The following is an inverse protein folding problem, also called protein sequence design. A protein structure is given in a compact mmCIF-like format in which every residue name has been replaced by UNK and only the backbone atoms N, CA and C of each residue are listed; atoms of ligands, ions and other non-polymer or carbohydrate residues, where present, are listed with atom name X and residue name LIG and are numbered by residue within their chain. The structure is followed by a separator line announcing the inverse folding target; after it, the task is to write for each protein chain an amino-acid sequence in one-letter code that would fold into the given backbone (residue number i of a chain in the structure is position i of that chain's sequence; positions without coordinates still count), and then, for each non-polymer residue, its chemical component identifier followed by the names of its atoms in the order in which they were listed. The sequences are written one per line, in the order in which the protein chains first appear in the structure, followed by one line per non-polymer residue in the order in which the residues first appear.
data_IF_129257911438
#
_entry.id   IF_129257911438
#
_cell.length_a   1.000
_cell.length_b   1.000
_cell.length_c   1.000
_cell.angle_alpha   90.00
_cell.angle_beta   90.00
_cell.angle_gamma   90.00
#
_symmetry.space_group_name_H-M   'P 1'
#
loop_
_entity.id
_entity.type
_entity.pdbx_description
1 polymer ?
#
# COMPACT_ATOMS: atom_id res chain seq x y z
N UNK A 1 36.70 -5.02 18.75
CA UNK A 1 35.97 -3.35 17.82
C UNK A 1 35.75 -3.89 16.56
N UNK A 2 34.47 -4.46 16.26
CA UNK A 2 34.34 -5.06 15.12
C UNK A 2 33.28 -3.61 13.89
N UNK A 3 34.09 -2.81 13.52
CA UNK A 3 32.86 -2.35 12.21
C UNK A 3 32.27 -3.15 11.48
N UNK A 4 31.50 -3.12 11.57
CA UNK A 4 30.41 -4.07 10.94
C UNK A 4 29.93 -2.89 9.40
N UNK A 5 31.13 -3.44 8.05
CA UNK A 5 30.51 -2.96 7.23
C UNK A 5 29.26 -2.82 7.03
N UNK A 6 28.37 -2.04 7.00
CA UNK A 6 27.18 -1.61 6.81
C UNK A 6 27.39 -1.36 4.56
N UNK A 7 27.89 -2.39 4.06
CA UNK A 7 27.67 -2.60 2.69
C UNK A 7 26.78 -2.93 2.27
N UNK A 8 25.39 -2.04 1.83
CA UNK A 8 24.16 -2.10 1.21
C UNK A 8 24.76 -2.51 -0.65
N UNK A 9 24.61 -3.62 -1.14
CA UNK A 9 25.10 -3.91 -2.63
C UNK A 9 24.17 -3.91 -3.58
N UNK A 10 22.75 -3.48 -3.64
CA UNK A 10 21.82 -3.45 -4.26
C UNK A 10 20.74 -2.08 -3.75
N UNK A 11 20.68 -1.19 -4.52
CA UNK A 11 19.29 0.10 -4.73
C UNK A 11 17.91 -0.53 -6.06
N UNK A 12 17.26 -1.11 -5.41
CA UNK A 12 15.95 -1.01 -6.01
C UNK A 12 15.41 0.56 -6.17
N UNK A 13 14.78 0.44 -7.29
CA UNK A 13 14.40 1.69 -7.92
C UNK A 13 12.58 1.11 -8.01
N UNK A 14 11.75 2.33 -7.62
CA UNK A 14 10.14 2.03 -7.12
C UNK A 14 9.77 3.27 -7.58
N UNK A 15 8.17 3.19 -7.68
CA UNK A 15 7.68 4.71 -7.47
C UNK A 15 6.40 4.24 -6.49
N UNK A 16 6.38 5.52 -5.19
CA UNK A 16 5.32 5.12 -4.27
C UNK A 16 3.86 5.27 -5.20
N UNK A 17 3.01 3.95 -4.93
CA UNK A 17 1.78 3.76 -5.59
C UNK A 17 0.59 4.97 -4.90
N UNK A 18 0.91 5.71 -3.99
CA UNK A 18 0.12 6.62 -3.13
C UNK A 18 -0.02 8.04 -3.93
N UNK A 19 1.22 8.72 -4.03
CA UNK A 19 1.82 9.62 -4.45
C UNK A 19 3.10 9.93 -5.63
N UNK A 20 3.01 8.75 -6.22
CA UNK A 20 3.87 8.74 -7.46
C UNK A 20 5.42 9.12 -7.50
N UNK A 21 5.86 9.24 -6.22
CA UNK A 21 7.63 9.96 -5.48
C UNK A 21 7.99 8.81 -5.90
N UNK A 22 9.35 8.74 -6.81
CA UNK A 22 10.38 7.75 -6.68
C UNK A 22 11.04 7.73 -5.38
N UNK A 23 10.90 6.23 -5.04
CA UNK A 23 11.57 5.36 -4.00
C UNK A 23 12.85 4.97 -4.24
N UNK A 24 14.44 5.30 -3.54
CA UNK A 24 15.30 4.40 -3.17
C UNK A 24 15.23 3.51 -3.06
N UNK A 25 15.14 2.03 -2.61
CA UNK A 25 15.23 1.24 -1.59
C UNK A 25 16.98 0.60 -1.75
N UNK A 26 17.10 0.47 -0.11
CA UNK A 26 18.35 -0.20 0.07
C UNK A 26 18.04 -1.39 0.47
N UNK A 27 18.56 -2.37 -0.50
CA UNK A 27 18.86 -3.74 0.18
C UNK A 27 19.93 -4.52 0.85
N UNK A 28 19.95 -5.34 1.62
CA UNK A 28 20.71 -5.81 2.27
C UNK A 28 20.82 -6.72 2.51
N UNK A 29 22.34 -7.33 2.63
CA UNK A 29 22.65 -8.90 2.25
C UNK A 29 21.80 -9.85 3.22
N UNK A 30 21.42 -9.69 4.25
CA UNK A 30 20.20 -10.22 5.63
C UNK A 30 19.03 -10.10 4.54
N UNK A 31 18.61 -9.58 3.79
CA UNK A 31 17.56 -9.16 3.18
C UNK A 31 16.57 -8.29 3.61
N UNK A 32 17.20 -7.62 4.74
CA UNK A 32 16.17 -6.22 5.03
C UNK A 32 16.10 -5.38 4.31
N UNK A 33 15.48 -4.16 4.26
CA UNK A 33 15.09 -3.07 3.35
C UNK A 33 15.08 -2.10 4.33
N UNK A 34 15.74 -1.08 3.57
CA UNK A 34 15.12 0.35 3.89
C UNK A 34 14.61 1.44 2.55
N UNK A 35 13.57 2.73 2.86
CA UNK A 35 13.56 3.23 1.88
C UNK A 35 12.21 3.66 1.19
N UNK A 36 11.42 1.98 1.35
CA UNK A 36 9.98 2.13 1.32
C UNK A 36 9.41 1.24 2.20
N UNK A 37 8.09 1.38 1.51
CA UNK A 37 6.89 0.07 2.34
C UNK A 37 6.38 -0.69 1.23
N UNK A 38 6.85 -2.30 1.54
CA UNK A 38 5.92 -3.47 0.74
C UNK A 38 5.12 -3.79 1.17
N UNK A 39 3.63 -3.87 0.31
CA UNK A 39 2.83 -4.54 0.87
C UNK A 39 2.46 -5.80 0.12
N UNK A 40 3.03 -6.25 -0.89
CA UNK A 40 3.15 -7.61 -1.82
C UNK A 40 3.05 -7.07 -3.15
N UNK A 41 2.71 -8.29 -3.57
CA UNK A 41 1.86 -8.22 -5.34
C UNK A 41 0.68 -8.13 -5.73
N UNK A 42 0.14 -8.16 -6.51
CA UNK A 42 -1.22 -7.67 -6.69
C UNK A 42 -1.22 -8.40 -8.69
N UNK A 43 -2.19 -8.48 -8.86
CA UNK A 43 -2.72 -8.74 -10.57
C UNK A 43 -3.22 -7.72 -10.46
N UNK A 44 -3.49 -6.59 -11.49
CA UNK A 44 -4.10 -5.70 -12.69
C UNK A 44 -5.86 -6.66 -12.96
N UNK A 45 -6.62 -6.13 -12.51
CA UNK A 45 -7.77 -7.00 -13.16
C UNK A 45 -8.30 -5.75 -14.39
N UNK A 46 -8.03 -6.35 -15.52
CA UNK A 46 -8.33 -5.83 -16.85
C UNK A 46 -9.68 -6.30 -17.22
N UNK A 47 -10.78 -7.59 -16.90
CA UNK A 47 -11.70 -7.27 -17.42
C UNK A 47 -12.60 -8.04 -16.36
N UNK A 48 -13.53 -7.21 -15.63
CA UNK A 48 -14.86 -7.86 -14.40
C UNK A 48 -16.04 -8.20 -15.35
N UNK A 49 -16.74 -9.01 -14.87
CA UNK A 49 -17.92 -9.29 -15.13
C UNK A 49 -18.66 -8.04 -15.33
N UNK A 50 -19.91 -7.73 -16.04
CA UNK A 50 -20.94 -6.72 -15.84
C UNK A 50 -21.98 -7.02 -14.38
N UNK A 51 -22.41 -8.23 -14.79
CA UNK A 51 -23.18 -8.44 -13.29
C UNK A 51 -22.46 -8.84 -12.11
N UNK A 52 -22.67 -9.10 -10.73
CA UNK A 52 -22.37 -8.84 -9.66
C UNK A 52 -22.69 -10.88 -9.58
N UNK A 53 -21.91 -11.36 -9.23
CA UNK A 53 -22.31 -12.99 -8.63
C UNK A 53 -22.49 -13.25 -7.22
N UNK A 54 -22.34 -12.31 -6.51
CA UNK A 54 -22.92 -12.02 -5.31
C UNK A 54 -22.92 -10.66 -4.29
N UNK A 55 -23.52 -10.13 -3.36
CA UNK A 55 -23.85 -9.36 -2.42
C UNK A 55 -22.76 -9.64 -1.21
N UNK A 56 -21.67 -9.02 -0.74
CA UNK A 56 -21.51 -9.03 0.56
C UNK A 56 -21.98 -7.47 2.01
N UNK A 57 -22.01 -7.70 2.86
CA UNK A 57 -22.58 -6.81 3.74
C UNK A 57 -21.92 -6.29 4.79
N UNK A 58 -20.68 -5.20 4.58
CA UNK A 58 -19.88 -4.77 5.79
C UNK A 58 -20.62 -3.37 6.16
N UNK A 59 -20.94 -3.00 7.37
CA UNK A 59 -20.52 -1.84 7.98
C UNK A 59 -22.35 -1.39 8.24
N UNK A 60 -23.23 -2.17 7.20
CA UNK A 60 -24.61 -1.95 7.04
C UNK A 60 -24.89 -1.45 5.75
N UNK A 61 -23.70 -1.85 4.80
CA UNK A 61 -24.07 -1.41 2.96
C UNK A 61 -23.43 -2.53 2.53
N UNK A 62 -24.58 -2.80 1.89
CA UNK A 62 -24.36 -3.83 0.36
C UNK A 62 -23.28 -3.30 -0.51
N UNK A 63 -22.07 -4.14 -0.90
CA UNK A 63 -21.34 -4.31 -1.74
C UNK A 63 -21.55 -5.08 -3.14
N UNK A 64 -21.44 -4.99 -4.20
CA UNK A 64 -21.69 -5.87 -5.12
C UNK A 64 -20.34 -6.74 -5.50
N UNK A 65 -19.97 -8.23 -5.66
CA UNK A 65 -18.35 -8.79 -5.86
C UNK A 65 -18.91 -9.25 -7.04
N UNK A 66 -18.40 -8.75 -7.89
CA UNK A 66 -18.23 -9.04 -9.28
C UNK A 66 -16.76 -10.20 -9.26
N UNK A 67 -16.95 -10.98 -10.24
CA UNK A 67 -15.80 -11.54 -10.30
C UNK A 67 -14.88 -11.36 -11.57
N UNK A 68 -13.58 -11.54 -11.70
CA UNK A 68 -12.55 -10.75 -12.35
C UNK A 68 -12.29 -11.81 -13.28
N UNK A 69 -12.63 -11.76 -14.88
CA UNK A 69 -12.67 -12.60 -15.83
C UNK A 69 -11.15 -12.77 -16.42
N UNK A 70 -10.51 -11.48 -16.39
CA UNK A 70 -9.01 -11.45 -17.17
C UNK A 70 -8.32 -10.57 -16.09
N UNK A 71 -7.11 -11.24 -15.34
CA UNK A 71 -6.25 -10.04 -14.78
C UNK A 71 -4.85 -10.20 -15.82
N UNK A 72 -4.38 -8.84 -15.86
CA UNK A 72 -3.44 -8.30 -16.75
C UNK A 72 -1.78 -8.63 -16.11
N UNK A 73 -1.02 -7.61 -16.18
CA UNK A 73 0.38 -8.02 -15.10
C UNK A 73 0.32 -7.76 -13.82
N UNK A 74 1.48 -8.63 -13.56
CA UNK A 74 1.59 -8.38 -11.95
C UNK A 74 2.49 -6.95 -11.70
N UNK A 75 1.87 -6.30 -10.60
CA UNK A 75 2.37 -5.25 -9.91
C UNK A 75 3.29 -5.49 -8.37
N UNK A 76 4.31 -4.53 -8.00
CA UNK A 76 4.35 -4.24 -6.85
C UNK A 76 3.65 -3.56 -5.94
N UNK A 77 3.13 -3.28 -4.73
CA UNK A 77 2.51 -2.22 -4.70
C UNK A 77 3.21 -1.81 -3.37
N UNK A 78 3.97 -0.76 -3.67
CA UNK A 78 5.32 0.51 -2.39
C UNK A 78 4.12 1.54 -2.14
N UNK A 79 4.72 1.82 -0.93
CA UNK A 79 4.53 3.17 -0.33
C UNK A 79 5.53 3.84 0.38
N UNK A 80 5.97 5.40 0.11
CA UNK A 80 6.68 6.43 0.79
C UNK A 80 6.55 6.16 2.46
N UNK A 81 7.52 6.09 2.68
CA UNK A 81 7.21 6.68 4.57
C UNK A 81 6.14 7.82 5.15
N UNK A 82 6.23 8.75 3.99
CA UNK A 82 5.72 9.86 4.23
C UNK A 82 4.14 9.46 4.19
N UNK A 83 3.67 8.39 2.98
CA UNK A 83 2.21 7.66 2.72
C UNK A 83 1.84 6.74 3.94
N UNK A 84 2.59 5.99 4.01
CA UNK A 84 2.48 5.00 4.81
C UNK A 84 2.26 5.54 6.57
N UNK A 85 2.95 6.44 6.82
CA UNK A 85 2.74 6.89 8.22
C UNK A 85 1.60 8.41 8.20
N UNK A 86 0.96 8.48 7.27
CA UNK A 86 0.05 9.43 6.82
C UNK A 86 -1.32 9.48 7.08
N UNK A 87 -1.51 7.68 6.78
CA UNK A 87 -2.62 7.52 7.39
C UNK A 87 -3.40 7.41 9.09
N UNK A 88 -2.30 7.57 9.61
CA UNK A 88 -2.81 7.78 11.33
C UNK A 88 -3.33 9.15 11.47
N UNK A 89 -3.74 9.97 10.50
CA UNK A 89 -4.51 11.27 10.98
C UNK A 89 -5.89 11.13 10.38
N UNK A 90 -6.18 10.10 9.50
CA UNK A 90 -7.31 10.11 9.62
C UNK A 90 -8.73 8.99 10.70
N UNK A 91 -8.07 8.73 11.48
CA UNK A 91 -8.68 7.92 12.45
C UNK A 91 -8.85 8.82 13.54
N UNK A 92 -8.72 9.90 13.53
CA UNK A 92 -9.02 11.04 14.54
C UNK A 92 -10.33 12.03 14.65
N UNK A 93 -11.07 11.60 13.54
CA UNK A 93 -12.60 12.54 13.00
C UNK A 93 -13.89 12.14 13.94
N UNK A 94 -13.95 12.69 15.25
CA UNK A 94 -14.77 12.63 16.33
C UNK A 94 -13.88 13.51 17.80
N UNK A 95 -13.70 14.66 17.74
CA UNK A 95 -13.92 15.20 18.73
C UNK A 95 -14.64 17.07 18.11
N UNK A 96 -15.76 16.42 18.46
CA UNK A 96 -17.33 17.39 18.09
C UNK A 96 -16.76 18.45 19.06
N UNK A 97 -16.31 19.57 18.70
CA UNK A 97 -17.16 21.07 19.29
C UNK A 97 -18.05 20.93 20.49
N UNK A 98 -17.40 21.83 21.72
CA UNK A 98 -19.03 22.61 22.18
C UNK A 98 -17.85 23.33 23.07
N UNK A 99 -17.87 24.86 22.02
CA UNK A 99 -17.65 26.10 22.62
C UNK A 99 -19.16 26.53 23.28
N UNK A 100 -19.12 27.79 24.38
CA UNK A 100 -20.13 28.66 25.17
C UNK A 100 -20.02 27.79 26.66
N UNK A 101 -19.69 28.22 27.68
CA UNK A 101 -20.69 29.63 27.80
C UNK A 101 -19.33 30.48 28.75
#
# INVERSE_FOLDING_TARGET
MDFIKEESKEFLIRNCSVCGKRLIIRLYDDGHYKGGEYFGRFRIPLKIAKKPSNFITMERKKYPVVRILKYGTEVEYWECPKCYKGDERKSRGKQKSQREK
#
